data_IF_614217233968
#
_entry.id   IF_614217233968
#
_cell.length_a   1.000
_cell.length_b   1.000
_cell.length_c   1.000
_cell.angle_alpha   90.00
_cell.angle_beta   90.00
_cell.angle_gamma   90.00
#
_symmetry.space_group_name_H-M   'P 1'
#
loop_
_entity.id
_entity.type
_entity.pdbx_description
1 polymer ?
#
# COMPACT_ATOMS: atom_id res chain seq x y z
N UNK A 1 -5.81 76.22 -9.14
CA UNK A 1 -5.54 75.02 -7.94
C UNK A 1 -6.91 74.23 -8.81
N UNK A 2 -7.52 74.09 -9.89
CA UNK A 2 -8.23 72.79 -10.21
C UNK A 2 -7.08 71.69 -11.01
N UNK A 3 -5.97 72.24 -11.51
CA UNK A 3 -5.07 71.07 -11.77
C UNK A 3 -4.54 70.01 -10.48
N UNK A 4 -4.25 69.95 -9.68
CA UNK A 4 -3.68 69.55 -8.71
C UNK A 4 -4.87 68.21 -7.87
N UNK A 5 -6.10 68.31 -8.25
CA UNK A 5 -7.27 67.69 -7.53
C UNK A 5 -7.30 66.60 -8.28
N UNK A 6 -7.18 66.43 -9.68
CA UNK A 6 -7.56 64.91 -10.45
C UNK A 6 -6.10 64.74 -10.53
N UNK A 7 -5.06 64.50 -10.22
CA UNK A 7 -3.73 63.96 -10.02
C UNK A 7 -4.05 62.96 -8.95
N UNK A 8 -4.42 63.61 -7.55
CA UNK A 8 -5.14 62.85 -6.37
C UNK A 8 -5.56 61.59 -6.72
N UNK A 9 -6.62 61.59 -7.13
CA UNK A 9 -7.76 60.93 -7.19
C UNK A 9 -7.76 59.38 -8.54
N UNK A 10 -6.77 59.71 -9.15
CA UNK A 10 -6.04 58.77 -9.89
C UNK A 10 -5.29 57.40 -9.45
N UNK A 11 -4.38 57.70 -8.01
CA UNK A 11 -3.62 57.12 -7.24
C UNK A 11 -3.98 56.55 -6.47
N UNK A 12 -5.04 56.43 -6.17
CA UNK A 12 -6.78 55.47 -5.03
C UNK A 12 -6.91 54.48 -5.50
N UNK A 13 -7.15 54.40 -6.58
CA UNK A 13 -7.94 53.48 -7.18
C UNK A 13 -6.73 51.62 -7.40
N UNK A 14 -5.21 52.15 -7.38
CA UNK A 14 -4.47 50.87 -7.75
C UNK A 14 -4.42 50.53 -6.46
N UNK A 15 -4.04 51.17 -5.22
CA UNK A 15 -4.12 50.54 -3.96
C UNK A 15 -5.18 49.77 -3.30
N UNK A 16 -6.65 50.38 -3.72
CA UNK A 16 -7.70 50.04 -3.29
C UNK A 16 -7.65 48.62 -3.78
N UNK A 17 -7.38 48.82 -4.82
CA UNK A 17 -7.83 47.15 -5.68
C UNK A 17 -6.29 45.96 -5.38
N UNK A 18 -5.31 46.69 -5.14
CA UNK A 18 -4.70 45.24 -4.68
C UNK A 18 -5.12 45.38 -2.91
N UNK A 19 -5.38 45.97 -2.06
CA UNK A 19 -5.71 45.94 -0.80
C UNK A 19 -6.81 44.66 -0.69
N UNK A 20 -7.91 45.14 -2.09
CA UNK A 20 -9.42 43.98 -1.49
C UNK A 20 -8.58 42.53 -2.14
N UNK A 21 -7.69 42.45 -3.13
CA UNK A 21 -6.78 41.42 -3.80
C UNK A 21 -6.20 40.31 -2.60
N UNK A 22 -5.42 41.36 -1.51
CA UNK A 22 -4.95 40.68 -0.64
C UNK A 22 -5.84 40.20 0.27
N UNK A 23 -6.72 40.78 0.86
CA UNK A 23 -7.68 40.33 1.87
C UNK A 23 -8.34 39.29 1.23
N UNK A 24 -9.07 39.22 0.19
CA UNK A 24 -9.43 38.25 -0.82
C UNK A 24 -8.86 36.76 -0.82
N UNK A 25 -7.37 36.57 -0.76
CA UNK A 25 -6.33 36.12 -0.79
C UNK A 25 -6.24 35.42 0.22
N UNK A 26 -6.00 36.16 1.39
CA UNK A 26 -6.17 35.64 2.73
C UNK A 26 -7.23 34.91 3.21
N UNK A 27 -8.61 35.72 2.95
CA UNK A 27 -9.76 34.97 3.54
C UNK A 27 -9.81 33.33 2.83
N UNK A 28 -9.50 33.16 1.47
CA UNK A 28 -9.47 32.13 0.67
C UNK A 28 -8.81 30.94 1.29
N UNK A 29 -7.22 31.47 1.39
CA UNK A 29 -6.13 30.44 2.22
C UNK A 29 -7.06 29.64 3.29
N UNK A 30 -7.42 30.67 4.32
CA UNK A 30 -7.82 31.20 5.77
C UNK A 30 -8.82 30.02 5.94
N UNK A 31 -9.74 30.24 4.67
CA UNK A 31 -10.89 29.32 4.71
C UNK A 31 -10.87 27.85 4.19
N UNK A 32 -9.56 27.78 2.96
CA UNK A 32 -8.71 26.30 2.80
C UNK A 32 -8.13 25.54 3.73
N UNK A 33 -7.74 26.56 4.78
CA UNK A 33 -6.70 25.96 5.63
C UNK A 33 -8.11 25.32 6.65
N UNK A 34 -8.96 26.32 7.06
CA UNK A 34 -10.25 25.76 8.18
C UNK A 34 -10.90 24.35 7.43
N UNK A 35 -11.50 24.38 6.30
CA UNK A 35 -11.93 23.07 6.21
C UNK A 35 -11.36 21.80 5.70
N UNK A 36 -9.38 21.73 5.60
CA UNK A 36 -8.75 20.66 5.46
C UNK A 36 -8.48 20.61 6.97
N UNK A 37 -8.05 21.21 8.39
CA UNK A 37 -8.15 20.84 9.24
C UNK A 37 -9.54 20.51 9.97
N UNK A 38 -10.50 20.99 9.99
CA UNK A 38 -12.14 20.32 10.25
C UNK A 38 -12.39 18.90 9.57
N UNK A 39 -11.47 18.74 8.20
CA UNK A 39 -11.71 17.09 7.65
C UNK A 39 -10.68 16.56 8.69
N UNK A 40 -9.60 16.72 8.87
CA UNK A 40 -8.40 15.60 9.79
C UNK A 40 -9.24 15.31 10.95
N UNK A 41 -9.99 16.95 11.59
CA UNK A 41 -10.43 16.27 12.77
C UNK A 41 -11.45 15.53 12.95
N UNK A 42 -12.34 15.69 11.94
CA UNK A 42 -13.82 14.61 11.70
C UNK A 42 -12.92 13.25 11.29
N UNK A 43 -11.82 13.21 10.41
CA UNK A 43 -11.74 11.52 10.47
C UNK A 43 -10.98 10.89 11.73
N UNK A 44 -10.11 11.86 12.55
CA UNK A 44 -9.62 11.31 13.28
C UNK A 44 -11.22 11.35 14.65
N UNK A 45 -11.89 11.93 14.63
CA UNK A 45 -13.10 11.79 15.43
C UNK A 45 -13.77 10.74 15.16
N UNK A 46 -14.28 10.56 14.04
CA UNK A 46 -14.56 8.89 12.94
C UNK A 46 -13.92 7.82 13.61
N UNK A 47 -12.66 8.22 13.03
CA UNK A 47 -11.59 6.76 13.97
C UNK A 47 -11.56 6.12 15.51
N UNK A 48 -11.52 7.86 16.11
CA UNK A 48 -11.97 7.24 17.68
C UNK A 48 -13.03 6.82 18.20
N UNK A 49 -14.10 6.96 17.96
CA UNK A 49 -16.04 6.82 18.08
C UNK A 49 -15.88 5.41 17.41
N UNK A 50 -15.16 4.98 16.16
CA UNK A 50 -14.95 3.24 15.91
C UNK A 50 -14.18 2.77 16.94
N UNK A 51 -13.18 3.28 17.31
CA UNK A 51 -12.34 2.71 18.11
C UNK A 51 -12.93 2.48 19.68
N UNK A 52 -13.60 3.62 20.02
CA UNK A 52 -14.29 3.58 21.38
C UNK A 52 -15.74 2.24 21.56
N UNK A 53 -16.37 2.41 20.21
CA UNK A 53 -17.42 1.64 19.99
C UNK A 53 -17.19 0.01 19.98
N UNK A 54 -16.12 -0.29 19.34
CA UNK A 54 -15.63 -1.64 19.31
C UNK A 54 -15.15 -2.17 20.25
N UNK A 55 -14.45 -1.31 21.09
CA UNK A 55 -14.33 -1.49 22.68
C UNK A 55 -14.97 -1.70 23.96
N UNK A 56 -16.02 -0.98 23.43
CA UNK A 56 -17.60 -1.34 24.55
C UNK A 56 -18.16 -2.68 24.16
N UNK A 57 -18.03 -2.65 22.74
CA UNK A 57 -18.18 -4.08 22.15
C UNK A 57 -17.12 -5.54 22.62
N UNK A 58 -16.43 -4.77 22.70
CA UNK A 58 -15.17 -6.45 23.69
C UNK A 58 -15.72 -6.28 24.94
N UNK A 59 -15.56 -5.32 25.69
CA UNK A 59 -16.49 -4.63 27.09
C UNK A 59 -17.33 -5.65 27.71
N UNK A 60 -18.07 -5.62 26.52
CA UNK A 60 -19.53 -6.48 26.46
C UNK A 60 -19.53 -7.86 26.39
N UNK A 61 -18.58 -8.37 25.36
CA UNK A 61 -17.96 -9.37 24.70
C UNK A 61 -17.72 -10.24 25.86
N UNK A 62 -16.56 -9.90 26.68
CA UNK A 62 -15.87 -10.10 28.08
C UNK A 62 -16.57 -10.01 29.25
N UNK A 63 -17.48 -8.94 29.48
CA UNK A 63 -18.43 -8.78 30.25
C UNK A 63 -19.63 -10.41 30.01
N UNK A 64 -19.79 -10.60 29.24
CA UNK A 64 -20.61 -12.36 28.77
C UNK A 64 -20.25 -13.41 29.31
N UNK A 65 -19.20 -13.40 30.11
CA UNK A 65 -18.47 -13.97 30.80
C UNK A 65 -17.89 -15.67 30.23
N UNK A 66 -17.21 -15.19 28.82
CA UNK A 66 -16.94 -16.59 28.22
C UNK A 66 -14.93 -16.28 28.68
N UNK A 67 -14.90 -16.33 29.85
CA UNK A 67 -13.93 -17.21 30.46
C UNK A 67 -13.85 -18.51 29.72
N UNK A 68 -13.26 -18.78 28.99
CA UNK A 68 -12.51 -19.90 28.55
C UNK A 68 -11.88 -20.55 30.00
N UNK A 69 -12.42 -20.65 31.02
CA UNK A 69 -12.27 -21.41 32.18
C UNK A 69 -12.61 -22.86 31.80
N UNK A 70 -11.95 -23.56 31.79
CA UNK A 70 -11.69 -24.95 32.14
C UNK A 70 -13.20 -25.59 32.55
N UNK A 71 -14.08 -26.21 31.21
CA UNK A 71 -15.39 -26.39 30.92
C UNK A 71 -14.74 -28.20 31.15
N UNK A 72 -14.29 -28.78 32.25
CA UNK A 72 -14.51 -30.24 32.22
C UNK A 72 -16.02 -30.76 31.01
N UNK A 73 -15.01 -31.52 29.87
CA UNK A 73 -16.02 -31.91 28.72
C UNK A 73 -15.58 -31.70 27.26
N UNK A 74 -14.55 -30.79 27.59
CA UNK A 74 -14.19 -30.03 26.11
C UNK A 74 -13.27 -30.93 25.32
N UNK A 75 -13.61 -31.43 24.07
CA UNK A 75 -13.03 -32.25 23.48
C UNK A 75 -11.93 -32.25 23.30
N UNK A 76 -11.20 -30.88 22.78
CA UNK A 76 -9.87 -30.21 22.44
C UNK A 76 -9.84 -28.81 23.24
N UNK A 77 -8.50 -29.16 24.11
CA UNK A 77 -7.74 -27.87 24.96
C UNK A 77 -6.26 -27.03 24.12
N UNK A 78 -6.15 -26.37 23.45
CA UNK A 78 -4.88 -26.16 23.30
C UNK A 78 -3.71 -25.91 24.17
N UNK A 79 -2.69 -25.99 23.87
CA UNK A 79 -1.88 -25.89 24.69
C UNK A 79 -1.21 -24.44 25.06
N UNK A 80 -1.07 -24.14 25.71
CA UNK A 80 -0.27 -22.82 26.23
C UNK A 80 1.28 -22.69 26.00
N UNK A 81 1.62 -22.27 24.60
CA UNK A 81 2.99 -22.00 24.50
C UNK A 81 3.72 -21.19 25.12
N UNK A 82 4.56 -20.97 25.75
CA UNK A 82 5.69 -20.15 25.89
C UNK A 82 6.46 -20.34 25.13
N UNK A 83 6.40 -18.03 24.82
CA UNK A 83 6.96 -17.37 23.54
C UNK A 83 8.58 -18.10 23.80
N UNK A 84 9.45 -18.39 24.74
CA UNK A 84 10.86 -18.29 24.85
C UNK A 84 10.97 -19.30 25.70
N UNK A 85 10.60 -20.84 25.44
CA UNK A 85 10.65 -21.78 26.30
C UNK A 85 11.84 -22.13 26.13
N UNK A 86 13.29 -22.02 27.21
CA UNK A 86 14.18 -22.54 27.45
C UNK A 86 15.14 -23.87 26.34
N UNK A 87 14.03 -24.62 26.39
CA UNK A 87 14.87 -25.78 25.85
C UNK A 87 14.90 -25.68 24.33
N UNK A 88 14.09 -24.39 23.74
CA UNK A 88 13.66 -24.11 22.34
C UNK A 88 14.29 -22.96 22.37
N UNK A 89 15.00 -22.10 23.03
CA UNK A 89 15.89 -21.15 22.50
C UNK A 89 17.60 -21.45 21.85
N UNK A 90 17.99 -23.00 22.08
CA UNK A 90 19.30 -23.08 20.70
C UNK A 90 18.84 -23.49 19.97
N UNK A 91 17.23 -22.95 19.22
CA UNK A 91 17.18 -23.11 17.46
C UNK A 91 16.66 -22.13 17.28
N UNK A 92 16.76 -21.29 17.94
CA UNK A 92 16.25 -19.72 17.61
C UNK A 92 16.91 -19.13 17.16
N UNK A 93 17.20 -19.45 15.55
CA UNK A 93 18.47 -18.62 15.15
C UNK A 93 18.46 -17.44 14.44
N UNK A 94 18.71 -16.23 14.62
CA UNK A 94 18.77 -15.09 13.45
C UNK A 94 18.81 -15.59 12.29
N UNK A 95 17.69 -15.27 11.48
CA UNK A 95 18.52 -15.24 9.68
C UNK A 95 19.29 -14.21 9.67
N UNK A 96 20.18 -14.56 8.58
CA UNK A 96 21.13 -13.36 8.16
C UNK A 96 20.50 -12.57 7.01
N UNK A 97 20.44 -11.12 7.38
CA UNK A 97 20.14 -10.33 6.28
C UNK A 97 20.54 -10.40 4.99
N UNK A 98 19.13 -10.18 4.57
CA UNK A 98 19.13 -10.49 3.06
C UNK A 98 20.29 -9.47 2.16
N UNK A 99 20.28 -9.81 1.05
CA UNK A 99 21.47 -8.23 0.55
C UNK A 99 20.61 -8.55 -1.05
N UNK A 100 19.18 -7.98 -1.04
CA UNK A 100 18.67 -7.64 -1.92
C UNK A 100 19.03 -6.93 -2.93
N UNK A 101 20.36 -6.20 -3.14
CA UNK A 101 20.79 -5.20 -3.95
C UNK A 101 22.08 -5.37 -4.61
N UNK A 102 22.20 -6.72 -4.65
CA UNK A 102 23.74 -7.30 -5.34
C UNK A 102 23.34 -7.21 -6.69
N UNK A 103 22.24 -6.71 -7.40
CA UNK A 103 22.08 -6.22 -9.15
C UNK A 103 20.91 -5.31 -9.10
N UNK A 104 21.59 -4.37 -9.02
CA UNK A 104 19.96 -3.26 -9.68
C UNK A 104 19.50 -3.64 -10.85
N UNK A 105 17.63 -3.37 -10.49
CA UNK A 105 16.78 -3.41 -11.92
C UNK A 105 17.21 -2.93 -12.05
N UNK A 106 17.12 -3.55 -14.04
CA UNK A 106 17.27 -2.24 -14.83
C UNK A 106 16.24 -1.74 -15.09
N UNK A 107 14.98 -2.54 -15.01
CA UNK A 107 13.50 -1.92 -15.09
C UNK A 107 12.88 -2.32 -13.63
N UNK A 108 11.54 -1.66 -13.78
CA UNK A 108 10.86 -1.73 -13.00
C UNK A 108 9.24 -1.36 -13.16
N UNK A 109 8.87 -1.58 -12.27
CA UNK A 109 7.05 -1.57 -12.60
C UNK A 109 6.14 0.22 -11.72
N UNK A 110 5.97 0.65 -12.58
CA UNK A 110 4.82 1.66 -11.11
C UNK A 110 3.70 2.05 -12.00
N UNK A 111 2.67 2.14 -11.25
CA UNK A 111 1.49 2.51 -11.70
C UNK A 111 0.93 1.34 -13.04
N UNK A 112 1.26 0.16 -12.84
CA UNK A 112 0.82 -0.56 -14.09
C UNK A 112 1.92 -0.60 -15.30
N UNK A 113 2.67 0.34 -15.63
CA UNK A 113 3.18 0.80 -16.56
C UNK A 113 5.12 0.01 -16.16
N UNK A 114 6.03 -0.25 -17.29
CA UNK A 114 6.83 -0.80 -18.11
C UNK A 114 7.70 0.17 -17.59
N UNK A 115 8.62 0.51 -16.90
CA UNK A 115 9.64 1.62 -16.51
C UNK A 115 11.07 1.19 -16.46
N UNK A 116 11.66 1.75 -17.54
CA UNK A 116 13.43 1.82 -18.05
C UNK A 116 13.93 2.85 -16.70
N UNK A 117 15.32 2.40 -16.00
CA UNK A 117 16.11 2.86 -14.95
C UNK A 117 17.11 3.68 -15.38
N UNK A 118 16.23 5.02 -15.14
CA UNK A 118 17.27 6.03 -15.78
C UNK A 118 18.48 6.64 -15.16
N UNK A 119 18.75 5.85 -14.42
CA UNK A 119 20.16 5.90 -13.60
C UNK A 119 21.19 5.05 -13.92
N UNK A 120 20.33 3.88 -14.52
CA UNK A 120 21.31 2.87 -15.10
C UNK A 120 21.35 2.94 -16.56
N UNK A 121 20.34 3.75 -16.99
CA UNK A 121 20.54 3.96 -18.26
C UNK A 121 21.70 5.29 -19.05
N UNK A 122 22.07 5.85 -17.73
CA UNK A 122 23.08 6.83 -17.91
C UNK A 122 24.46 5.98 -17.38
N UNK A 123 24.37 5.04 -16.88
CA UNK A 123 25.35 3.71 -16.96
C UNK A 123 25.97 3.58 -18.00
N UNK A 124 24.89 2.65 -18.60
CA UNK A 124 25.37 1.66 -19.10
C UNK A 124 24.71 1.90 -20.88
N UNK A 125 24.39 3.80 -21.12
CA UNK A 125 24.23 3.83 -22.12
C UNK A 125 22.60 3.33 -22.80
N UNK A 126 21.76 3.56 -23.93
CA UNK A 126 20.91 3.19 -24.71
C UNK A 126 20.62 1.94 -24.39
N UNK A 127 19.34 1.28 -23.82
CA UNK A 127 18.65 0.10 -23.17
C UNK A 127 17.86 -0.30 -24.42
N UNK A 128 17.82 -1.49 -24.87
CA UNK A 128 16.90 -2.15 -25.49
C UNK A 128 16.30 -3.48 -24.57
N UNK A 129 14.45 -3.31 -24.57
CA UNK A 129 14.14 -4.66 -23.33
C UNK A 129 13.08 -5.06 -24.14
N UNK A 130 13.12 -6.39 -24.27
CA UNK A 130 11.87 -7.04 -24.28
C UNK A 130 11.19 -7.68 -23.59
N UNK A 131 10.30 -7.88 -23.31
CA UNK A 131 9.46 -9.07 -21.84
C UNK A 131 8.80 -9.70 -22.53
N UNK A 132 8.36 -10.76 -22.02
CA UNK A 132 7.54 -12.23 -22.48
C UNK A 132 6.73 -12.36 -21.25
N UNK A 133 5.42 -11.81 -21.05
CA UNK A 133 4.15 -12.27 -20.13
C UNK A 133 4.17 -13.74 -19.45
N UNK A 134 4.08 -13.90 -18.28
CA UNK A 134 4.27 -14.93 -17.79
C UNK A 134 2.72 -15.44 -17.12
N UNK A 135 1.72 -16.20 -17.51
CA UNK A 135 0.35 -16.50 -17.57
C UNK A 135 0.44 -17.78 -16.48
N UNK A 136 -0.70 -17.86 -15.96
CA UNK A 136 -0.78 -18.89 -15.32
C UNK A 136 -0.96 -20.18 -16.12
N UNK A 137 -0.73 -21.18 -15.83
CA UNK A 137 -1.04 -22.45 -16.83
C UNK A 137 -2.04 -23.27 -16.22
N UNK A 138 -2.15 -24.60 -16.61
CA UNK A 138 -3.67 -24.91 -15.76
C UNK A 138 -3.56 -25.83 -14.79
N UNK A 139 -2.71 -25.37 -14.09
CA UNK A 139 -2.37 -25.94 -12.56
C UNK A 139 -1.37 -24.65 -11.78
N UNK A 140 -0.77 -25.32 -10.62
CA UNK A 140 -0.55 -24.16 -10.28
C UNK A 140 1.19 -24.22 -10.37
N UNK A 141 1.61 -25.73 -10.90
CA UNK A 141 3.08 -26.04 -11.39
C UNK A 141 3.29 -25.83 -12.99
N UNK A 142 2.30 -25.19 -13.35
CA UNK A 142 3.15 -24.60 -15.10
C UNK A 142 2.63 -23.10 -14.85
N UNK A 143 3.59 -22.73 -15.93
CA UNK A 143 3.66 -21.42 -16.49
C UNK A 143 3.31 -21.02 -18.02
N UNK A 144 2.47 -20.48 -18.78
CA UNK A 144 2.44 -19.86 -19.93
C UNK A 144 3.04 -19.22 -20.22
N UNK A 145 3.59 -18.89 -21.43
CA UNK A 145 4.28 -17.75 -22.11
C UNK A 145 3.44 -16.59 -23.29
N UNK A 146 3.09 -15.89 -22.63
CA UNK A 146 1.75 -14.97 -23.62
C UNK A 146 3.17 -14.50 -25.03
N UNK A 147 2.64 -13.50 -25.74
CA UNK A 147 3.32 -13.01 -26.61
C UNK A 147 4.82 -12.10 -26.29
N UNK A 148 5.50 -12.12 -26.89
CA UNK A 148 6.69 -11.15 -26.44
C UNK A 148 6.37 -9.64 -26.61
N UNK A 149 6.88 -8.65 -25.82
CA UNK A 149 6.95 -7.34 -26.49
C UNK A 149 7.97 -7.09 -26.87
N UNK A 150 8.07 -6.96 -27.95
CA UNK A 150 9.83 -6.19 -28.34
C UNK A 150 9.56 -5.19 -28.47
N UNK A 151 11.03 -4.44 -27.98
CA UNK A 151 11.26 -2.86 -28.19
C UNK A 151 10.29 -2.33 -26.76
N UNK A 152 9.77 -3.01 -25.81
CA UNK A 152 9.00 -2.04 -24.91
C UNK A 152 9.50 -0.64 -24.34
N UNK A 153 8.61 0.11 -24.77
CA UNK A 153 8.84 1.33 -24.12
C UNK A 153 8.84 2.07 -22.66
N UNK A 154 9.43 2.74 -22.28
CA UNK A 154 9.06 3.73 -20.91
C UNK A 154 7.88 4.09 -20.81
N UNK A 155 7.34 4.55 -20.10
CA UNK A 155 5.90 4.35 -19.70
C UNK A 155 4.95 3.25 -20.46
N UNK A 156 4.81 2.46 -21.01
CA UNK A 156 4.18 1.48 -21.95
C UNK A 156 2.90 0.75 -20.66
N UNK A 157 1.94 0.39 -20.67
CA UNK A 157 1.14 -0.21 -19.97
C UNK A 157 1.78 -1.97 -19.97
N UNK A 158 1.75 -2.15 -18.79
CA UNK A 158 1.94 -4.06 -19.01
C UNK A 158 1.02 -4.62 -19.24
N UNK A 159 1.45 -5.96 -19.85
CA UNK A 159 0.00 -6.93 -20.87
C UNK A 159 0.09 -8.17 -19.24
N UNK A 160 0.67 -8.31 -18.63
CA UNK A 160 0.72 -8.96 -17.30
C UNK A 160 0.96 -8.60 -16.19
N UNK A 161 0.59 -9.46 -14.69
CA UNK A 161 0.82 -9.03 -13.79
C UNK A 161 2.51 -9.43 -13.22
N UNK A 162 2.77 -10.52 -14.15
CA UNK A 162 4.23 -10.97 -14.30
C UNK A 162 4.73 -11.16 -15.66
N UNK A 163 6.10 -10.80 -15.87
CA UNK A 163 6.83 -10.70 -16.71
C UNK A 163 8.15 -11.48 -16.93
N UNK A 164 9.22 -11.96 -17.79
CA UNK A 164 10.15 -11.77 -18.32
C UNK A 164 10.82 -10.85 -18.87
N UNK A 165 11.65 -10.47 -18.54
CA UNK A 165 12.35 -9.32 -19.29
C UNK A 165 13.90 -9.79 -19.50
N UNK A 166 14.21 -9.17 -20.83
CA UNK A 166 15.61 -9.49 -21.46
C UNK A 166 16.06 -8.01 -21.74
N UNK A 167 16.94 -7.23 -21.15
CA UNK A 167 17.54 -6.39 -21.81
C UNK A 167 18.72 -6.52 -22.31
N UNK A 168 19.39 -5.30 -23.59
CA UNK A 168 20.32 -5.76 -23.61
C UNK A 168 20.89 -3.93 -24.34
N UNK A 169 22.37 -3.58 -23.87
CA UNK A 169 23.01 -2.15 -23.42
C UNK A 169 23.32 -2.09 -24.64
N UNK A 170 23.50 -0.49 -25.31
CA UNK A 170 24.52 -0.41 -26.21
C UNK A 170 25.68 -1.06 -26.47
N UNK A 171 26.36 -1.27 -24.90
CA UNK A 171 27.92 -2.18 -24.84
C UNK A 171 27.42 -3.41 -25.06
N UNK A 172 26.34 -3.53 -25.69
CA UNK A 172 26.09 -5.11 -25.32
C UNK A 172 26.31 -6.17 -24.06
N UNK A 173 25.93 -5.26 -22.96
CA UNK A 173 25.50 -5.96 -21.52
C UNK A 173 24.33 -6.76 -21.76
N UNK A 174 23.80 -7.61 -20.83
CA UNK A 174 22.72 -8.27 -20.64
C UNK A 174 21.96 -8.71 -19.95
N UNK A 175 20.80 -8.18 -19.12
CA UNK A 175 20.28 -8.10 -18.24
C UNK A 175 19.07 -9.17 -18.80
N UNK A 176 18.89 -10.11 -17.60
CA UNK A 176 17.49 -10.98 -17.42
C UNK A 176 16.78 -10.88 -16.06
N UNK A 177 16.01 -10.99 -16.07
CA UNK A 177 15.14 -11.16 -14.83
C UNK A 177 13.54 -11.04 -14.33
N UNK A 178 13.05 -11.52 -13.71
CA UNK A 178 11.56 -11.80 -13.43
C UNK A 178 11.26 -10.31 -13.00
N UNK A 179 10.06 -9.91 -13.39
CA UNK A 179 9.23 -8.44 -12.84
C UNK A 179 8.13 -8.95 -12.62
N UNK A 180 6.93 -8.60 -11.35
CA UNK A 180 5.86 -8.48 -10.95
C UNK A 180 4.99 -6.80 -11.13
N UNK A 181 4.12 -7.37 -11.10
CA UNK A 181 3.22 -5.14 -11.35
C UNK A 181 2.17 -6.04 -11.33
N UNK A 182 0.83 -4.62 -11.05
CA UNK A 182 -0.37 -4.96 -11.09
C UNK A 182 -1.25 -4.43 -12.63
N UNK A 183 -1.91 -4.90 -12.74
CA UNK A 183 -2.14 -4.89 -14.34
C UNK A 183 -3.90 -4.77 -13.91
N UNK A 184 -4.49 -3.70 -14.53
CA UNK A 184 -6.03 -3.29 -14.50
C UNK A 184 -6.72 -4.14 -15.37
N UNK A 185 -7.49 -5.07 -14.60
CA UNK A 185 -8.16 -5.99 -15.46
C UNK A 185 -9.61 -5.69 -15.86
N UNK A 186 -10.49 -5.32 -16.82
CA UNK A 186 -11.47 -4.41 -17.00
C UNK A 186 -12.62 -5.33 -16.56
N UNK A 187 -12.63 -6.51 -16.32
CA UNK A 187 -13.26 -7.21 -15.65
C UNK A 187 -14.09 -7.60 -14.35
N UNK A 188 -12.51 -7.22 -14.08
CA UNK A 188 -12.49 -6.57 -12.36
C UNK A 188 -13.26 -5.48 -11.94
N UNK A 189 -13.01 -4.63 -12.87
CA UNK A 189 -13.44 -2.86 -12.71
C UNK A 189 -14.82 -3.01 -12.35
N UNK A 190 -15.54 -3.74 -13.80
CA UNK A 190 -16.67 -4.15 -14.43
C UNK A 190 -17.67 -4.53 -13.19
N UNK A 191 -17.52 -5.71 -12.42
CA UNK A 191 -17.86 -6.54 -11.10
C UNK A 191 -17.68 -5.52 -10.20
N UNK A 192 -16.51 -4.29 -10.15
CA UNK A 192 -16.98 -3.36 -8.81
C UNK A 192 -18.07 -2.49 -8.71
N UNK A 193 -18.19 -2.15 -10.40
CA UNK A 193 -19.34 -1.21 -10.90
C UNK A 193 -20.73 -1.55 -10.91
N UNK A 194 -20.69 -3.12 -11.39
CA UNK A 194 -21.89 -3.87 -10.69
C UNK A 194 -22.29 -4.41 -9.97
N UNK A 195 -22.16 -4.48 -8.57
CA UNK A 195 -21.87 -5.45 -7.40
C UNK A 195 -23.26 -6.28 -7.38
N UNK A 196 -23.51 -7.83 -6.71
CA UNK A 196 -24.67 -8.30 -7.16
C UNK A 196 -25.38 -8.05 -6.11
N UNK A 197 -26.67 -8.30 -6.17
CA UNK A 197 -28.00 -7.33 -5.54
C UNK A 197 -27.68 -7.92 -4.02
N UNK A 198 -27.17 -8.71 -3.29
CA UNK A 198 -26.56 -9.27 -1.90
C UNK A 198 -25.53 -8.83 -1.72
N UNK A 199 -24.58 -8.01 -2.16
CA UNK A 199 -23.55 -7.53 -1.69
C UNK A 199 -23.19 -6.97 -1.14
N UNK A 200 -22.17 -6.88 0.45
CA UNK A 200 -22.14 -6.42 1.52
C UNK A 200 -21.57 -4.94 1.00
N UNK A 201 -20.89 -4.87 -0.42
CA UNK A 201 -19.67 -3.71 -0.46
C UNK A 201 -18.43 -3.37 0.34
N UNK A 202 -17.92 -4.74 0.73
CA UNK A 202 -16.86 -5.14 1.53
C UNK A 202 -15.63 -5.29 1.02
N UNK A 203 -14.73 -5.10 1.25
CA UNK A 203 -13.40 -6.12 0.44
C UNK A 203 -13.20 -6.74 1.36
N UNK A 204 -12.31 -7.91 1.40
CA UNK A 204 -12.08 -9.21 1.85
C UNK A 204 -10.46 -9.26 1.71
N UNK A 205 -9.81 -9.03 2.47
CA UNK A 205 -8.20 -9.40 2.09
C UNK A 205 -7.51 -10.18 3.33
N UNK A 206 -7.40 -11.61 2.76
CA UNK A 206 -6.53 -12.45 3.56
C UNK A 206 -4.93 -12.38 3.05
N UNK A 207 -4.02 -12.19 4.19
CA UNK A 207 -2.41 -12.31 4.49
C UNK A 207 -2.14 -13.69 4.99
N UNK A 208 -1.70 -14.61 4.58
CA UNK A 208 -1.05 -15.59 4.99
C UNK A 208 0.49 -15.05 5.21
N UNK A 209 1.02 -15.95 5.59
CA UNK A 209 2.56 -16.25 5.99
C UNK A 209 2.36 -17.94 5.79
N UNK A 210 3.11 -18.50 4.96
CA UNK A 210 3.25 -19.57 4.29
C UNK A 210 4.21 -20.60 5.45
N UNK A 211 4.13 -21.61 6.56
CA UNK A 211 5.44 -22.05 7.17
C UNK A 211 5.66 -21.36 8.05
N UNK A 212 4.93 -20.67 8.43
CA UNK A 212 5.21 -19.45 9.50
C UNK A 212 3.75 -19.83 10.91
N UNK A 213 4.24 -20.73 12.24
CA UNK A 213 3.56 -20.42 13.61
C UNK A 213 3.51 -19.46 14.04
N UNK A 214 2.76 -19.56 14.87
CA UNK A 214 2.06 -18.60 15.57
C UNK A 214 3.27 -18.18 16.30
N UNK A 215 3.67 -18.46 17.30
CA UNK A 215 5.07 -18.91 18.13
C UNK A 215 5.93 -17.99 17.22
N UNK A 216 6.52 -18.58 16.05
CA UNK A 216 7.33 -17.96 14.91
C UNK A 216 6.72 -16.22 14.44
N UNK A 217 5.50 -16.51 14.38
CA UNK A 217 5.18 -14.88 13.70
C UNK A 217 5.46 -14.05 15.19
N UNK A 218 4.92 -14.43 16.45
CA UNK A 218 5.25 -13.85 17.39
C UNK A 218 6.64 -12.95 18.00
N UNK A 219 7.81 -14.10 17.86
CA UNK A 219 8.91 -14.04 17.99
C UNK A 219 9.62 -12.82 16.77
N UNK A 220 8.80 -13.24 15.75
CA UNK A 220 10.06 -12.44 14.07
C UNK A 220 9.35 -11.53 13.75
N UNK A 221 7.65 -11.35 13.85
CA UNK A 221 7.35 -9.90 13.52
C UNK A 221 6.09 -9.54 14.45
N UNK A 222 7.37 -9.13 15.86
CA UNK A 222 6.11 -8.66 16.27
C UNK A 222 5.57 -7.08 16.37
N UNK A 223 6.30 -5.83 15.66
CA UNK A 223 5.33 -4.82 15.15
C UNK A 223 4.34 -5.07 14.43
N UNK A 224 4.54 -5.91 13.42
CA UNK A 224 3.29 -6.50 12.72
C UNK A 224 1.77 -7.07 13.12
N UNK A 225 2.18 -7.67 14.61
CA UNK A 225 1.45 -7.85 15.64
C UNK A 225 0.68 -6.64 16.12
N UNK A 226 1.68 -6.29 16.85
CA UNK A 226 1.59 -5.07 17.90
C UNK A 226 0.64 -3.99 16.72
N UNK A 227 0.84 -3.86 15.51
CA UNK A 227 -0.09 -2.82 14.74
C UNK A 227 -1.19 -3.52 13.94
N UNK A 228 -1.38 -4.72 14.05
CA UNK A 228 -2.40 -5.53 13.77
C UNK A 228 -3.84 -5.31 14.93
N UNK A 229 -3.24 -5.49 16.21
CA UNK A 229 -4.26 -5.64 17.63
C UNK A 229 -4.20 -4.00 17.68
N UNK A 230 -3.15 -3.36 18.19
CA UNK A 230 -3.55 -1.98 18.63
C UNK A 230 -3.89 -1.00 17.74
N UNK A 231 -3.35 -1.13 16.83
CA UNK A 231 -3.55 0.39 15.52
C UNK A 231 -5.17 -0.04 14.57
N UNK A 232 -4.94 -1.12 14.28
CA UNK A 232 -6.25 -1.99 13.19
C UNK A 232 -6.94 -2.59 14.28
N UNK A 233 -7.27 -2.93 15.82
CA UNK A 233 -8.01 -3.44 16.36
C UNK A 233 -8.32 -5.19 15.95
N UNK A 234 -7.10 -5.72 15.81
CA UNK A 234 -7.52 -7.00 15.22
C UNK A 234 -7.85 -8.08 16.08
N UNK A 235 -8.99 -8.64 15.68
CA UNK A 235 -8.98 -10.02 17.04
C UNK A 235 -7.83 -11.20 16.73
N UNK A 236 -7.41 -11.70 18.21
CA UNK A 236 -7.06 -12.55 17.78
C UNK A 236 -7.47 -13.66 18.28
N UNK A 237 -7.22 -15.24 17.62
CA UNK A 237 -8.20 -16.18 17.66
C UNK A 237 -7.35 -16.75 18.37
N UNK A 238 -7.77 -17.75 19.38
CA UNK A 238 -6.71 -18.82 20.28
C UNK A 238 -7.39 -20.00 19.94
#
# INVERSE_FOLDING_TARGET
ETIRMTLFRRCRRPVQRCLFLSVTFVLVTCGYFTLFYVKDVLLAEGKRRFSMERSKMFLVADAAGHSFKDQEGQACVHPQLELWHEELKRFFKGSPKLRCSARRNWVYVQNGTFRINQTLQRIYGEMTCDYEPQLRGNNDFTVRKGEVVVGAQDGSPLKSDFFQVLCTSKDGLNYKNIHSGVVSQPEVLERQDNPAENALGLNVLMFGFDSLSRMTYLRNLPKSHEYAVDELGGMVLE
#
